data_IF_265661606060
#
_entry.id   IF_265661606060
#
_cell.length_a   1.000
_cell.length_b   1.000
_cell.length_c   1.000
_cell.angle_alpha   90.00
_cell.angle_beta   90.00
_cell.angle_gamma   90.00
#
_symmetry.space_group_name_H-M   'P 1'
#
loop_
_entity.id
_entity.type
_entity.pdbx_description
1 polymer ?
#
# COMPACT_ATOMS: atom_id res chain seq x y z
N UNK A 1 -3.70 -20.54 -3.27
CA UNK A 1 -4.28 -19.56 -2.44
C UNK A 1 -2.91 -18.48 -1.93
N UNK A 2 -2.05 -19.46 -1.45
CA UNK A 2 -1.39 -18.85 -0.61
C UNK A 2 -0.19 -17.79 -1.04
N UNK A 3 0.18 -18.31 -2.82
CA UNK A 3 1.22 -17.58 -3.56
C UNK A 3 0.69 -16.33 -4.11
N UNK A 4 -1.00 -16.07 -3.91
CA UNK A 4 -1.74 -15.11 -4.63
C UNK A 4 -1.93 -13.74 -3.01
N UNK A 5 -1.47 -14.41 -1.95
CA UNK A 5 -2.08 -13.66 -0.69
C UNK A 5 -0.51 -12.89 -0.51
N UNK A 6 0.83 -13.70 -0.73
CA UNK A 6 1.99 -12.92 -0.32
C UNK A 6 2.62 -12.41 -1.98
N UNK A 7 1.78 -12.73 -3.09
CA UNK A 7 1.95 -11.83 -4.01
C UNK A 7 1.66 -10.10 -3.55
N UNK A 8 0.27 -10.08 -3.25
CA UNK A 8 -0.80 -9.05 -2.31
C UNK A 8 -0.18 -8.28 -1.47
N UNK A 9 0.73 -8.88 -0.60
CA UNK A 9 1.31 -8.45 0.75
C UNK A 9 2.93 -7.89 0.12
N UNK A 10 3.58 -8.61 -0.55
CA UNK A 10 4.69 -7.85 -0.68
C UNK A 10 3.94 -6.64 -2.05
N UNK A 11 3.48 -6.72 -3.07
CA UNK A 11 3.01 -5.55 -3.56
C UNK A 11 2.35 -4.07 -2.27
N UNK A 12 1.55 -4.88 -1.34
CA UNK A 12 1.04 -3.59 -0.77
C UNK A 12 2.00 -2.85 0.33
N UNK A 13 3.55 -3.89 0.84
CA UNK A 13 4.62 -3.23 1.53
C UNK A 13 5.25 -2.29 0.55
N UNK A 14 5.82 -2.81 -0.85
CA UNK A 14 6.33 -1.74 -1.91
C UNK A 14 5.38 -0.39 -2.29
N UNK A 15 4.00 -0.56 -2.16
CA UNK A 15 3.27 0.60 -2.04
C UNK A 15 3.52 1.70 -0.87
N UNK A 16 3.56 0.91 -0.11
CA UNK A 16 3.28 1.61 1.29
C UNK A 16 4.80 1.81 1.59
N UNK A 17 5.69 1.37 1.36
CA UNK A 17 7.12 2.36 0.89
C UNK A 17 7.79 3.23 -0.08
N UNK A 18 6.77 3.47 -1.54
CA UNK A 18 7.18 3.99 -2.24
C UNK A 18 5.73 5.31 -2.00
N UNK A 19 4.87 4.88 -1.23
CA UNK A 19 4.21 6.53 -0.54
C UNK A 19 4.59 6.90 0.27
N UNK A 20 4.99 6.83 1.35
CA UNK A 20 6.35 7.06 2.00
C UNK A 20 7.15 8.23 1.74
N UNK A 21 8.11 7.45 1.05
CA UNK A 21 9.38 8.30 0.03
C UNK A 21 8.32 9.08 -0.90
N UNK A 22 7.28 9.15 -1.18
CA UNK A 22 6.97 10.10 -1.91
C UNK A 22 6.09 11.17 -1.00
N UNK A 23 5.73 11.00 0.35
CA UNK A 23 5.20 11.79 1.03
C UNK A 23 6.44 12.77 1.74
N UNK A 24 7.15 11.88 1.83
CA UNK A 24 8.50 12.19 2.22
C UNK A 24 9.58 13.83 1.66
N UNK A 25 9.60 13.40 0.45
CA UNK A 25 9.82 14.01 -0.72
C UNK A 25 8.84 15.11 -0.70
N UNK A 26 7.51 15.30 -0.32
CA UNK A 26 7.08 16.60 -0.72
C UNK A 26 7.04 17.17 0.69
N UNK A 27 7.27 16.91 1.85
CA UNK A 27 8.04 17.27 2.60
C UNK A 27 9.36 18.47 2.81
N UNK A 28 10.10 17.75 1.51
CA UNK A 28 11.43 18.51 1.76
C UNK A 28 11.40 19.31 0.14
N UNK A 29 10.42 19.29 -0.55
CA UNK A 29 10.28 20.25 -1.83
C UNK A 29 9.17 20.74 -2.26
N UNK A 30 8.25 20.15 -1.50
CA UNK A 30 7.33 20.97 -1.75
C UNK A 30 6.05 21.12 -2.73
N UNK A 31 6.41 20.24 -3.76
CA UNK A 31 5.38 19.85 -5.20
C UNK A 31 4.26 18.83 -4.88
N UNK A 32 3.23 19.67 -4.86
CA UNK A 32 1.90 18.64 -5.01
C UNK A 32 1.88 17.69 -5.22
N UNK A 33 2.17 17.12 -6.67
CA UNK A 33 2.25 15.93 -6.91
C UNK A 33 2.37 14.97 -6.31
N UNK A 34 3.56 15.31 -5.21
CA UNK A 34 4.45 13.79 -4.13
C UNK A 34 3.56 13.80 -3.22
N UNK A 35 2.61 14.69 -2.76
CA UNK A 35 1.94 14.58 -2.11
C UNK A 35 0.23 13.58 -2.38
N UNK A 36 -0.26 13.93 -3.94
CA UNK A 36 -1.17 13.04 -4.47
C UNK A 36 -0.42 11.59 -4.37
N UNK A 37 0.42 11.84 -5.45
CA UNK A 37 0.63 10.24 -5.86
C UNK A 37 1.27 8.96 -4.50
N UNK A 38 2.16 10.37 -3.53
CA UNK A 38 2.17 9.31 -2.27
C UNK A 38 1.04 8.93 -1.06
N UNK A 39 -0.06 9.95 -1.21
CA UNK A 39 -1.36 9.50 -0.67
C UNK A 39 -2.39 8.66 -1.31
N UNK A 40 -2.14 8.36 -2.45
CA UNK A 40 -2.75 7.57 -3.00
C UNK A 40 -2.26 5.99 -2.97
N UNK A 41 -0.44 5.97 -3.08
CA UNK A 41 -0.06 4.26 -3.11
C UNK A 41 -0.09 3.73 -1.90
N UNK A 42 -0.26 4.84 -0.21
CA UNK A 42 -0.37 4.48 0.49
C UNK A 42 -1.98 3.90 0.89
N UNK A 43 -2.59 4.79 0.34
CA UNK A 43 -4.42 4.22 0.38
C UNK A 43 -4.77 2.81 -0.78
N UNK A 44 -3.73 2.61 -1.69
CA UNK A 44 -3.82 1.84 -2.02
C UNK A 44 -3.13 0.43 -1.30
N UNK A 45 -1.87 0.76 -0.73
CA UNK A 45 -1.30 -0.24 0.37
C UNK A 45 -2.15 -0.68 1.21
N UNK A 46 -3.12 0.37 2.28
CA UNK A 46 -3.55 0.14 3.19
C UNK A 46 -5.14 -0.98 2.55
N UNK A 47 -5.72 -0.79 1.24
CA UNK A 47 -6.52 -1.67 0.87
C UNK A 47 -6.27 -2.84 0.27
N UNK A 48 -4.87 -3.11 -0.05
CA UNK A 48 -4.78 -4.00 -0.17
C UNK A 48 -4.01 -5.27 1.19
N UNK A 49 -4.02 -4.82 2.02
CA UNK A 49 -3.75 -5.21 3.09
C UNK A 49 -4.83 -5.61 3.70
N UNK A 50 -6.44 -5.51 3.86
CA UNK A 50 -7.32 -5.10 4.35
C UNK A 50 -7.79 -6.25 3.50
N UNK A 51 -7.76 -6.00 1.90
CA UNK A 51 -8.48 -7.38 1.14
C UNK A 51 -7.83 -8.67 1.64
N UNK A 52 -6.25 -8.58 1.38
CA UNK A 52 -5.37 -9.92 2.35
C UNK A 52 -6.36 -10.65 3.52
N UNK A 53 -5.94 -9.36 4.28
CA UNK A 53 -6.76 -9.53 5.64
C UNK A 53 -8.40 -10.72 6.03
N UNK A 54 -8.90 -9.83 4.88
CA UNK A 54 -10.35 -10.03 4.94
C UNK A 54 -10.52 -11.71 4.29
N UNK A 55 -10.04 -11.55 3.43
CA UNK A 55 -9.85 -13.27 2.47
C UNK A 55 -8.95 -14.13 3.52
N UNK A 56 -8.29 -13.94 4.74
CA UNK A 56 -7.56 -14.94 5.53
C UNK A 56 -8.36 -15.37 6.41
N UNK A 57 -9.46 -14.54 7.06
CA UNK A 57 -10.69 -14.72 7.52
C UNK A 57 -11.80 -15.52 7.34
N UNK A 58 -12.18 -15.20 5.87
CA UNK A 58 -13.42 -15.85 5.24
C UNK A 58 -12.97 -17.35 5.18
N UNK A 59 -11.62 -17.27 4.54
CA UNK A 59 -10.91 -18.61 4.70
C UNK A 59 -10.64 -19.70 6.27
N UNK A 60 -11.14 -18.97 6.70
CA UNK A 60 -10.91 -19.76 8.45
C UNK A 60 -12.38 -19.90 8.85
N UNK A 61 -13.61 -19.09 8.25
CA UNK A 61 -14.77 -20.18 8.66
C UNK A 61 -14.91 -20.59 7.36
#
# INVERSE_FOLDING_TARGET
MGVLRLGALAFALLALVAGGLQIAAFLTNGWVRHAIVGGFAVAVGCSVIGAVVASVVRSRR
#
